data_IF_243818573805
#
_entry.id   IF_243818573805
#
_cell.length_a   1.000
_cell.length_b   1.000
_cell.length_c   1.000
_cell.angle_alpha   90.00
_cell.angle_beta   90.00
_cell.angle_gamma   90.00
#
_symmetry.space_group_name_H-M   'P 1'
#
loop_
_entity.id
_entity.type
_entity.pdbx_description
1 polymer ?
#
# COMPACT_ATOMS: atom_id res chain seq x y z
N UNK A 1 -10.31 42.36 -67.43
CA UNK A 1 -11.08 41.88 -67.85
C UNK A 1 -11.45 40.37 -67.37
N UNK A 2 -10.27 39.69 -67.25
CA UNK A 2 -9.76 38.29 -66.13
C UNK A 2 -10.69 38.33 -65.12
N UNK A 3 -9.99 39.00 -64.12
CA UNK A 3 -10.80 39.55 -63.01
C UNK A 3 -12.19 39.91 -62.77
N UNK A 4 -12.67 40.72 -63.37
CA UNK A 4 -14.14 40.73 -63.48
C UNK A 4 -14.90 39.65 -63.98
N UNK A 5 -14.36 39.58 -64.94
CA UNK A 5 -15.41 37.50 -65.17
C UNK A 5 -15.16 36.66 -64.12
N UNK A 6 -13.37 36.33 -63.40
CA UNK A 6 -13.48 35.34 -62.44
C UNK A 6 -14.85 35.70 -60.75
N UNK A 7 -15.00 36.97 -61.05
CA UNK A 7 -16.30 36.90 -59.94
C UNK A 7 -17.58 37.37 -60.53
N UNK A 8 -17.72 37.37 -61.72
CA UNK A 8 -19.48 37.00 -62.28
C UNK A 8 -19.98 35.67 -61.76
N UNK A 9 -20.79 35.82 -61.19
CA UNK A 9 -21.85 35.01 -60.62
C UNK A 9 -22.65 34.19 -62.07
N UNK A 10 -22.47 32.88 -62.02
CA UNK A 10 -23.18 31.89 -63.07
C UNK A 10 -24.27 32.44 -63.08
N UNK A 11 -25.18 33.14 -62.31
CA UNK A 11 -26.60 33.85 -63.24
C UNK A 11 -26.46 34.77 -63.89
N UNK A 12 -25.27 35.95 -63.60
CA UNK A 12 -25.08 37.10 -64.54
C UNK A 12 -24.52 36.78 -65.90
N UNK A 13 -23.64 35.31 -65.17
CA UNK A 13 -23.29 35.46 -66.92
C UNK A 13 -24.40 34.52 -68.15
N UNK A 14 -25.25 33.71 -67.28
CA UNK A 14 -26.42 33.42 -67.98
C UNK A 14 -27.55 34.73 -68.24
N UNK A 15 -27.85 35.57 -67.56
CA UNK A 15 -28.53 36.87 -67.92
C UNK A 15 -27.68 37.85 -68.80
N UNK A 16 -27.05 37.30 -69.22
CA UNK A 16 -26.30 38.25 -70.29
C UNK A 16 -26.20 38.02 -71.58
N UNK A 17 -26.13 36.36 -71.49
CA UNK A 17 -26.34 35.61 -72.55
C UNK A 17 -27.78 35.26 -73.15
N UNK A 18 -28.89 35.24 -71.81
CA UNK A 18 -30.17 35.84 -72.78
C UNK A 18 -30.43 36.82 -72.80
N UNK A 19 -29.76 38.15 -72.30
CA UNK A 19 -30.28 39.72 -72.89
C UNK A 19 -29.11 39.77 -73.91
N UNK A 20 -28.32 38.73 -74.36
CA UNK A 20 -27.59 39.17 -76.11
C UNK A 20 -28.55 38.18 -76.69
N UNK A 21 -29.04 37.09 -76.72
CA UNK A 21 -29.92 36.28 -77.37
C UNK A 21 -30.76 37.23 -78.14
N UNK A 22 -31.92 37.63 -76.59
CA UNK A 22 -33.00 38.45 -77.18
C UNK A 22 -32.83 39.84 -77.70
N UNK A 23 -31.66 40.58 -77.47
CA UNK A 23 -31.14 41.76 -78.81
C UNK A 23 -31.30 40.74 -80.21
N UNK A 24 -30.63 40.16 -80.26
CA UNK A 24 -30.23 39.18 -81.51
C UNK A 24 -31.48 38.44 -81.94
N UNK A 25 -32.26 38.47 -81.83
CA UNK A 25 -33.74 38.29 -81.92
C UNK A 25 -34.34 39.42 -82.38
N UNK A 26 -34.56 40.16 -81.71
CA UNK A 26 -34.85 41.70 -81.78
C UNK A 26 -34.76 42.28 -83.14
N UNK A 27 -33.34 42.38 -83.64
CA UNK A 27 -32.70 42.46 -84.92
C UNK A 27 -32.83 41.73 -85.87
N UNK A 28 -33.45 40.52 -85.49
CA UNK A 28 -33.77 39.56 -86.47
C UNK A 28 -35.24 39.94 -87.28
N UNK A 29 -36.09 39.77 -86.39
CA UNK A 29 -37.33 40.31 -86.21
C UNK A 29 -37.42 41.91 -87.03
N UNK A 30 -36.54 42.65 -86.51
CA UNK A 30 -36.82 43.95 -87.05
C UNK A 30 -36.66 43.83 -88.60
N UNK A 31 -35.10 43.04 -88.69
CA UNK A 31 -34.75 42.98 -90.42
C UNK A 31 -35.84 42.49 -91.34
N UNK A 32 -36.69 41.25 -90.73
CA UNK A 32 -37.77 40.38 -90.80
C UNK A 32 -38.61 41.51 -91.58
N UNK A 33 -39.21 42.46 -90.63
CA UNK A 33 -40.42 43.58 -90.96
C UNK A 33 -40.28 44.33 -92.09
N UNK A 34 -38.83 44.77 -92.13
CA UNK A 34 -38.15 45.88 -92.91
C UNK A 34 -38.17 44.90 -94.40
N UNK A 35 -37.95 43.89 -94.12
CA UNK A 35 -37.78 43.21 -95.49
C UNK A 35 -39.36 42.87 -95.75
N UNK A 36 -40.16 42.64 -95.43
CA UNK A 36 -41.75 42.47 -95.95
C UNK A 36 -42.06 43.85 -96.00
N UNK A 37 -42.07 45.49 -95.14
CA UNK A 37 -42.17 46.61 -95.89
C UNK A 37 -41.62 46.91 -97.09
N UNK A 38 -40.64 46.67 -97.12
CA UNK A 38 -39.83 47.22 -98.54
C UNK A 38 -39.89 46.79 -99.62
N UNK A 39 -39.94 45.06 -99.14
CA UNK A 39 -40.43 44.33 -100.58
C UNK A 39 -41.77 44.83 -101.07
N UNK A 40 -42.95 44.78 -100.23
CA UNK A 40 -44.21 45.59 -101.03
C UNK A 40 -43.86 46.69 -101.37
N UNK A 41 -43.11 47.34 -101.12
CA UNK A 41 -43.03 49.08 -101.80
C UNK A 41 -42.25 48.78 -103.19
N UNK A 42 -41.70 48.00 -103.49
CA UNK A 42 -40.66 47.63 -104.62
C UNK A 42 -41.51 46.97 -105.56
N UNK A 43 -42.64 46.19 -105.08
CA UNK A 43 -43.23 45.56 -106.23
C UNK A 43 -44.54 46.32 -106.33
N UNK A 44 -44.85 47.35 -106.21
CA UNK A 44 -46.07 48.27 -106.52
C UNK A 44 -45.52 49.40 -106.97
N UNK A 45 -44.13 49.77 -107.89
CA UNK A 45 -43.45 51.29 -107.71
C UNK A 45 -43.13 51.50 -109.46
N UNK A 46 -43.30 50.43 -109.73
CA UNK A 46 -42.71 50.41 -111.42
C UNK A 46 -43.59 49.76 -112.52
N UNK A 47 -44.11 49.88 -113.12
CA UNK A 47 -44.70 49.12 -114.20
C UNK A 47 -43.72 48.56 -115.45
N UNK A 48 -42.08 48.60 -114.90
CA UNK A 48 -40.80 48.17 -116.00
C UNK A 48 -40.75 47.31 -115.52
N UNK A 49 -40.86 45.80 -115.81
CA UNK A 49 -40.27 44.67 -115.48
C UNK A 49 -38.83 44.44 -115.53
N UNK A 50 -37.67 45.01 -116.30
CA UNK A 50 -36.73 45.33 -115.87
C UNK A 50 -35.71 46.31 -114.71
N UNK A 51 -36.88 47.34 -114.39
CA UNK A 51 -36.34 48.46 -113.25
C UNK A 51 -36.59 47.56 -111.69
N UNK A 52 -38.08 46.82 -112.29
CA UNK A 52 -38.20 46.42 -110.77
C UNK A 52 -37.45 44.92 -110.87
N UNK A 53 -37.11 43.77 -111.29
CA UNK A 53 -35.64 42.86 -111.34
C UNK A 53 -34.69 43.30 -110.54
N UNK A 54 -34.14 44.77 -111.45
CA UNK A 54 -32.54 45.24 -110.49
C UNK A 54 -33.09 45.69 -109.50
N UNK A 55 -34.13 46.36 -109.13
CA UNK A 55 -34.35 47.09 -107.68
C UNK A 55 -34.63 45.28 -106.54
N UNK A 56 -35.46 44.57 -106.90
CA UNK A 56 -35.58 43.14 -106.32
C UNK A 56 -33.83 42.69 -106.19
N UNK A 57 -33.32 42.65 -107.12
CA UNK A 57 -31.98 41.78 -106.76
C UNK A 57 -30.89 42.76 -105.78
N UNK A 58 -30.80 44.01 -106.00
CA UNK A 58 -30.23 45.12 -105.12
C UNK A 58 -30.92 45.13 -103.45
N UNK A 59 -32.03 45.02 -103.28
CA UNK A 59 -32.85 44.51 -102.33
C UNK A 59 -32.01 43.43 -101.51
N UNK A 60 -32.57 41.87 -102.28
CA UNK A 60 -32.26 40.53 -101.95
C UNK A 60 -30.93 40.24 -101.66
N UNK A 61 -29.68 41.01 -102.41
CA UNK A 61 -28.69 41.33 -101.61
C UNK A 61 -28.29 41.44 -100.88
N UNK A 62 -28.93 43.19 -100.03
CA UNK A 62 -29.03 43.47 -99.13
C UNK A 62 -29.52 42.97 -98.15
N UNK A 63 -30.60 42.39 -97.77
CA UNK A 63 -31.35 40.78 -96.92
C UNK A 63 -29.99 40.05 -96.84
N UNK A 64 -29.82 39.12 -98.11
CA UNK A 64 -28.49 38.37 -97.44
C UNK A 64 -27.40 38.79 -97.12
N UNK A 65 -26.80 40.01 -97.37
CA UNK A 65 -25.83 39.85 -95.98
C UNK A 65 -26.01 40.06 -94.71
N UNK A 66 -27.71 41.18 -94.26
CA UNK A 66 -27.94 41.05 -92.93
C UNK A 66 -27.91 40.00 -93.11
N UNK A 67 -29.20 38.77 -93.35
CA UNK A 67 -29.00 37.73 -92.55
C UNK A 67 -27.61 36.52 -92.32
N UNK A 68 -26.74 37.15 -93.51
CA UNK A 68 -25.47 36.50 -92.75
C UNK A 68 -24.45 37.00 -91.35
N UNK A 69 -24.90 38.17 -91.32
CA UNK A 69 -24.36 39.06 -90.61
C UNK A 69 -25.01 38.34 -89.18
N UNK A 70 -26.15 38.05 -89.10
CA UNK A 70 -27.22 37.69 -87.94
C UNK A 70 -26.52 36.51 -87.65
N UNK A 71 -26.16 35.58 -88.56
CA UNK A 71 -25.48 34.24 -88.21
C UNK A 71 -24.37 34.17 -87.91
N UNK A 72 -23.73 34.90 -88.69
CA UNK A 72 -22.14 35.17 -88.08
C UNK A 72 -21.99 35.79 -86.52
N UNK A 73 -22.89 36.06 -86.45
CA UNK A 73 -22.87 37.65 -84.62
C UNK A 73 -23.96 36.12 -83.83
N UNK A 74 -24.34 35.19 -84.09
CA UNK A 74 -24.91 33.91 -83.36
C UNK A 74 -23.87 33.09 -83.15
N UNK A 75 -23.13 32.77 -84.26
CA UNK A 75 -22.11 31.46 -84.24
C UNK A 75 -21.35 32.36 -83.16
N UNK A 76 -20.49 33.52 -83.17
CA UNK A 76 -19.47 34.31 -82.67
C UNK A 76 -20.29 34.41 -80.97
N UNK A 77 -21.86 34.42 -80.96
CA UNK A 77 -22.24 34.27 -79.43
C UNK A 77 -21.75 33.24 -78.84
N UNK A 78 -22.63 31.97 -79.50
CA UNK A 78 -22.43 30.95 -79.02
C UNK A 78 -21.00 30.08 -78.83
N UNK A 79 -20.06 30.61 -79.49
CA UNK A 79 -18.64 30.21 -79.09
C UNK A 79 -18.07 30.82 -78.04
N UNK A 80 -18.42 32.13 -77.56
CA UNK A 80 -18.19 33.33 -76.70
C UNK A 80 -18.58 32.36 -75.29
N UNK A 81 -19.69 31.89 -75.33
CA UNK A 81 -20.37 31.56 -74.36
C UNK A 81 -20.37 29.88 -74.08
N UNK A 82 -19.81 29.14 -75.22
CA UNK A 82 -18.71 27.48 -75.04
C UNK A 82 -17.79 28.35 -74.45
N UNK A 83 -17.09 28.78 -74.75
CA UNK A 83 -15.75 29.21 -73.93
C UNK A 83 -15.56 29.91 -72.55
N UNK A 84 -16.51 30.70 -72.18
CA UNK A 84 -16.81 30.92 -70.96
C UNK A 84 -17.14 30.59 -69.91
N UNK A 85 -18.16 29.68 -70.29
CA UNK A 85 -18.62 28.38 -69.62
C UNK A 85 -17.50 27.63 -69.06
N UNK A 86 -17.23 27.26 -70.35
CA UNK A 86 -15.90 25.73 -70.00
C UNK A 86 -14.68 26.00 -69.01
N UNK A 87 -14.40 27.69 -69.66
CA UNK A 87 -12.97 28.35 -68.57
C UNK A 87 -13.61 28.85 -67.28
N UNK A 88 -14.65 29.09 -67.10
CA UNK A 88 -15.19 29.58 -65.81
C UNK A 88 -16.64 28.65 -64.98
N UNK A 89 -16.81 27.34 -65.79
CA UNK A 89 -17.45 26.58 -65.17
C UNK A 89 -16.77 25.36 -65.04
N UNK A 90 -16.87 24.46 -66.19
CA UNK A 90 -16.22 23.02 -66.26
C UNK A 90 -15.01 23.13 -65.92
N UNK A 91 -14.28 23.66 -65.92
CA UNK A 91 -12.41 23.59 -65.91
C UNK A 91 -12.10 23.70 -64.34
N UNK A 92 -12.49 24.76 -63.67
CA UNK A 92 -13.24 24.86 -61.83
C UNK A 92 -13.75 23.45 -61.34
N UNK A 93 -14.69 23.37 -61.86
CA UNK A 93 -15.71 21.59 -61.96
C UNK A 93 -15.04 20.36 -61.48
N UNK A 94 -13.85 20.53 -62.69
CA UNK A 94 -12.87 19.22 -63.18
C UNK A 94 -11.76 19.53 -62.41
N UNK A 95 -11.17 20.92 -61.72
CA UNK A 95 -10.32 20.56 -60.45
C UNK A 95 -10.94 20.36 -59.52
N UNK A 96 -12.29 20.75 -58.71
CA UNK A 96 -12.82 20.42 -58.00
C UNK A 96 -13.18 18.73 -57.71
N UNK A 97 -13.34 18.13 -58.33
CA UNK A 97 -13.66 16.59 -58.71
C UNK A 97 -11.88 16.19 -58.34
N UNK A 98 -10.97 16.75 -58.74
CA UNK A 98 -9.56 15.85 -58.88
C UNK A 98 -9.33 16.15 -56.86
N UNK A 99 -9.51 17.04 -56.66
CA UNK A 99 -9.33 17.37 -55.50
C UNK A 99 -10.45 16.87 -54.19
N UNK A 100 -11.41 16.28 -54.46
CA UNK A 100 -11.82 14.72 -53.87
C UNK A 100 -11.51 13.45 -54.24
N UNK A 101 -10.72 13.17 -55.93
CA UNK A 101 -10.49 12.04 -55.50
C UNK A 101 -9.18 11.77 -54.85
N UNK A 102 -8.72 12.85 -54.61
CA UNK A 102 -7.01 12.77 -53.54
C UNK A 102 -7.63 12.82 -52.64
N UNK A 103 -8.35 13.26 -52.04
CA UNK A 103 -9.30 13.38 -50.56
C UNK A 103 -10.08 11.81 -50.20
N UNK A 104 -10.65 11.24 -51.22
CA UNK A 104 -10.72 9.71 -51.42
C UNK A 104 -10.16 8.63 -51.42
N UNK A 105 -8.54 9.17 -51.88
CA UNK A 105 -7.45 8.39 -51.63
C UNK A 105 -6.62 9.09 -50.24
N UNK A 106 -6.94 9.57 -49.47
CA UNK A 106 -6.37 9.83 -48.30
C UNK A 106 -5.58 11.01 -48.02
N UNK A 107 -5.44 11.83 -49.39
CA UNK A 107 -4.69 12.75 -49.53
C UNK A 107 -5.11 14.43 -49.10
N UNK A 108 -4.90 14.72 -47.47
CA UNK A 108 -5.24 15.87 -47.50
C UNK A 108 -4.31 16.85 -47.74
N UNK A 109 -3.16 17.01 -47.72
CA UNK A 109 -2.16 17.58 -47.46
C UNK A 109 -1.86 18.56 -48.35
N UNK A 110 -2.76 18.95 -49.26
CA UNK A 110 -2.85 19.77 -50.35
C UNK A 110 -3.68 21.16 -50.26
N UNK A 111 -3.65 22.90 -49.89
CA UNK A 111 -4.16 23.40 -49.66
C UNK A 111 -5.20 23.77 -50.97
N UNK A 112 -6.39 23.84 -50.23
CA UNK A 112 -7.27 24.07 -51.58
C UNK A 112 -7.43 25.94 -52.12
N UNK A 113 -6.80 25.69 -52.89
CA UNK A 113 -7.20 27.82 -53.37
C UNK A 113 -8.63 28.02 -53.89
N UNK A 114 -9.43 29.08 -53.02
CA UNK A 114 -10.71 29.46 -53.71
C UNK A 114 -10.34 30.38 -55.49
N UNK A 115 -10.10 30.43 -56.40
CA UNK A 115 -10.12 31.08 -57.71
C UNK A 115 -11.18 32.35 -57.59
N UNK A 116 -12.07 32.55 -56.48
CA UNK A 116 -13.23 33.84 -56.94
C UNK A 116 -14.15 33.78 -55.79
N UNK A 117 -14.82 34.59 -56.05
CA UNK A 117 -15.67 34.87 -54.99
C UNK A 117 -17.27 34.60 -55.76
N UNK A 118 -17.28 33.97 -56.36
CA UNK A 118 -18.37 33.49 -57.21
C UNK A 118 -19.26 31.90 -56.30
N UNK A 119 -20.42 31.22 -56.66
CA UNK A 119 -20.98 29.94 -56.44
C UNK A 119 -19.92 29.17 -56.10
N UNK A 120 -19.21 28.85 -57.39
CA UNK A 120 -18.04 27.73 -57.80
C UNK A 120 -16.56 28.44 -56.50
N UNK A 121 -16.69 29.37 -56.18
CA UNK A 121 -15.26 30.21 -55.83
C UNK A 121 -16.22 29.64 -53.87
N UNK A 122 -17.33 29.55 -53.54
CA UNK A 122 -17.91 29.71 -52.61
C UNK A 122 -17.94 27.67 -52.22
N UNK A 123 -18.19 26.91 -53.30
CA UNK A 123 -17.63 25.27 -53.10
C UNK A 123 -16.48 25.18 -53.07
N UNK A 124 -15.41 25.66 -53.46
CA UNK A 124 -13.62 25.62 -53.08
C UNK A 124 -13.78 25.75 -51.77
N UNK A 125 -14.66 26.84 -50.85
CA UNK A 125 -14.16 27.38 -49.58
C UNK A 125 -14.47 26.13 -48.74
N UNK A 126 -16.25 25.61 -49.07
CA UNK A 126 -17.14 24.63 -48.68
C UNK A 126 -16.08 23.44 -48.68
N UNK A 127 -15.11 22.77 -49.54
CA UNK A 127 -14.84 21.77 -49.42
C UNK A 127 -13.05 21.86 -49.29
N UNK A 128 -12.35 23.40 -48.98
CA UNK A 128 -11.72 23.75 -47.98
C UNK A 128 -11.63 23.56 -46.38
N UNK A 129 -13.07 24.22 -46.30
CA UNK A 129 -13.54 23.28 -44.91
C UNK A 129 -13.48 22.24 -44.38
N UNK A 130 -14.31 21.45 -45.21
CA UNK A 130 -14.36 20.13 -44.96
C UNK A 130 -12.95 19.32 -44.89
N UNK A 131 -11.93 19.68 -45.84
CA UNK A 131 -10.54 19.15 -45.77
C UNK A 131 -9.89 19.13 -44.59
N UNK A 132 -10.15 20.74 -44.04
CA UNK A 132 -9.26 20.98 -42.48
C UNK A 132 -9.94 20.54 -41.45
N UNK A 133 -11.15 20.26 -41.43
CA UNK A 133 -11.90 19.73 -40.27
C UNK A 133 -11.76 18.02 -40.66
N UNK A 134 -11.51 17.31 -41.83
CA UNK A 134 -11.19 16.01 -42.10
C UNK A 134 -9.64 15.70 -41.32
N UNK A 135 -8.51 16.40 -41.72
CA UNK A 135 -7.42 16.92 -41.27
C UNK A 135 -7.24 16.96 -39.87
N UNK A 136 -7.49 17.86 -39.49
CA UNK A 136 -7.73 18.11 -37.82
C UNK A 136 -8.39 16.66 -37.42
N UNK A 137 -9.22 16.26 -37.33
CA UNK A 137 -9.94 15.04 -36.92
C UNK A 137 -8.90 13.88 -37.01
N UNK A 138 -8.52 13.79 -37.88
CA UNK A 138 -7.23 12.52 -38.27
C UNK A 138 -5.96 12.85 -37.49
N UNK A 139 -5.86 14.62 -37.34
CA UNK A 139 -4.41 14.42 -36.41
C UNK A 139 -5.13 14.08 -34.79
N UNK A 140 -6.00 14.70 -34.66
CA UNK A 140 -6.62 14.40 -33.01
C UNK A 140 -6.77 12.61 -33.01
N UNK A 141 -6.74 12.01 -33.83
CA UNK A 141 -7.13 10.57 -33.96
C UNK A 141 -5.48 10.04 -33.68
N UNK A 142 -4.81 10.02 -34.15
CA UNK A 142 -3.05 10.05 -34.27
C UNK A 142 -2.57 10.64 -33.57
N UNK A 143 -2.71 11.55 -32.68
CA UNK A 143 -2.32 11.94 -31.62
C UNK A 143 -2.42 11.27 -30.22
N UNK A 144 -3.87 10.77 -30.27
CA UNK A 144 -4.46 10.13 -29.47
C UNK A 144 -4.25 8.85 -29.10
N UNK A 145 -4.09 8.28 -30.40
CA UNK A 145 -3.52 6.65 -30.43
C UNK A 145 -2.34 6.76 -30.33
N UNK A 146 -1.47 7.47 -30.57
CA UNK A 146 0.15 7.07 -30.06
C UNK A 146 0.36 7.85 -28.21
N UNK A 147 -0.90 8.42 -27.52
CA UNK A 147 -0.54 8.66 -26.16
C UNK A 147 -1.13 7.38 -25.78
N UNK A 148 -2.20 6.80 -26.18
CA UNK A 148 -3.31 5.50 -25.46
C UNK A 148 -2.01 4.73 -25.54
N UNK A 149 -1.38 4.13 -26.93
CA UNK A 149 -0.17 3.23 -26.96
C UNK A 149 0.79 3.44 -26.01
N UNK A 150 1.55 4.74 -25.45
CA UNK A 150 2.80 5.02 -24.73
C UNK A 150 2.08 4.68 -23.03
N UNK A 151 0.92 4.95 -22.85
CA UNK A 151 -0.02 5.01 -21.72
C UNK A 151 -0.02 3.29 -21.56
N UNK A 152 -0.28 3.16 -22.05
CA UNK A 152 -0.26 1.23 -21.96
C UNK A 152 0.69 0.95 -22.26
N UNK A 153 1.85 1.33 -22.01
CA UNK A 153 2.77 0.43 -22.30
C UNK A 153 3.52 0.90 -20.89
N UNK A 154 3.47 2.18 -20.52
CA UNK A 154 3.44 2.55 -18.90
C UNK A 154 2.89 1.62 -17.69
N UNK A 155 1.54 1.28 -18.29
CA UNK A 155 0.42 0.14 -17.63
C UNK A 155 1.23 -0.64 -17.52
N UNK A 156 1.39 -1.82 -18.45
CA UNK A 156 2.02 -2.96 -18.66
C UNK A 156 3.58 -2.35 -17.64
N UNK A 157 4.28 -2.05 -17.99
CA UNK A 157 5.73 -1.33 -16.87
C UNK A 157 5.27 -1.50 -15.68
N UNK A 158 3.95 -0.86 -15.37
CA UNK A 158 3.93 -0.84 -13.48
C UNK A 158 3.15 -2.16 -13.16
N UNK A 159 2.26 -2.57 -13.71
CA UNK A 159 1.80 -3.85 -14.16
C UNK A 159 2.59 -5.26 -13.64
N UNK A 160 4.15 -5.01 -13.95
CA UNK A 160 5.04 -6.24 -13.64
C UNK A 160 6.00 -5.63 -12.31
N UNK A 161 5.69 -4.48 -12.10
CA UNK A 161 6.17 -4.10 -10.55
C UNK A 161 5.47 -4.62 -9.92
N UNK A 162 4.24 -4.03 -10.04
CA UNK A 162 2.95 -4.77 -8.87
C UNK A 162 3.19 -6.15 -8.73
N UNK A 163 3.21 -6.74 -9.90
CA UNK A 163 3.47 -8.57 -9.99
C UNK A 163 4.69 -8.59 -8.84
N UNK A 164 5.75 -7.81 -9.13
CA UNK A 164 6.93 -8.23 -8.46
C UNK A 164 6.72 -8.09 -6.85
N UNK A 165 6.50 -7.43 -6.62
CA UNK A 165 5.77 -6.79 -5.19
C UNK A 165 4.63 -7.51 -4.60
N UNK A 166 3.76 -8.32 -5.16
CA UNK A 166 2.57 -9.34 -4.42
C UNK A 166 3.29 -10.49 -4.38
N UNK A 167 4.13 -10.76 -5.63
CA UNK A 167 5.43 -12.01 -5.22
C UNK A 167 5.94 -11.74 -4.17
N UNK A 168 6.89 -10.67 -4.25
CA UNK A 168 6.88 -10.29 -2.61
C UNK A 168 6.82 -10.68 -1.80
N UNK A 169 5.73 -9.95 -1.27
CA UNK A 169 4.69 -9.95 -0.21
C UNK A 169 4.02 -11.40 -0.22
N UNK A 170 3.93 -12.40 -0.93
CA UNK A 170 3.01 -13.32 -0.72
C UNK A 170 4.38 -14.16 0.00
N UNK A 171 5.94 -14.12 -0.17
CA UNK A 171 6.91 -14.57 0.46
C UNK A 171 6.92 -14.27 1.74
N UNK A 172 6.92 -12.95 2.05
CA UNK A 172 6.94 -12.32 3.25
C UNK A 172 5.80 -12.45 4.09
N UNK A 173 4.19 -12.87 3.66
CA UNK A 173 3.63 -13.47 4.31
C UNK A 173 3.71 -14.51 4.71
N UNK A 174 4.57 -15.57 3.67
CA UNK A 174 4.10 -17.28 3.94
C UNK A 174 5.64 -17.11 5.38
N UNK A 175 6.54 -16.56 5.36
CA UNK A 175 7.66 -16.42 6.72
C UNK A 175 6.91 -15.67 7.79
N UNK A 176 5.88 -14.93 7.72
CA UNK A 176 5.29 -14.43 8.54
C UNK A 176 4.16 -15.35 9.43
N UNK A 177 3.47 -16.33 8.54
CA UNK A 177 2.67 -17.16 8.93
C UNK A 177 3.51 -18.61 9.57
N UNK A 178 4.73 -19.37 8.87
CA UNK A 178 5.90 -19.75 9.35
C UNK A 178 6.25 -18.95 11.09
N UNK A 179 6.28 -17.92 11.11
CA UNK A 179 6.82 -17.43 12.67
C UNK A 179 6.06 -17.63 13.59
N UNK A 180 4.63 -17.23 12.87
CA UNK A 180 3.38 -17.36 13.93
C UNK A 180 3.09 -18.98 14.33
N UNK A 181 3.10 -19.70 13.50
CA UNK A 181 2.81 -20.77 13.77
C UNK A 181 3.89 -21.36 14.90
N UNK A 182 5.53 -21.13 14.83
CA UNK A 182 6.75 -21.31 15.88
C UNK A 182 5.99 -20.63 17.24
N UNK A 183 5.65 -19.31 17.07
CA UNK A 183 5.39 -18.64 18.21
C UNK A 183 4.30 -19.55 18.70
N UNK A 184 3.14 -19.44 18.39
CA UNK A 184 2.13 -20.42 18.78
C UNK A 184 2.57 -21.62 19.77
N UNK A 185 3.53 -22.21 19.07
CA UNK A 185 4.08 -23.44 19.28
C UNK A 185 4.53 -23.28 20.43
N UNK A 186 5.79 -22.26 20.82
CA UNK A 186 6.46 -21.65 21.91
C UNK A 186 5.39 -21.11 23.32
N UNK A 187 4.68 -20.76 23.08
CA UNK A 187 3.76 -20.12 23.54
C UNK A 187 2.58 -20.62 24.75
N UNK A 188 2.55 -22.20 23.83
CA UNK A 188 1.56 -23.02 24.44
C UNK A 188 2.43 -23.88 25.16
N UNK A 189 4.02 -24.01 24.94
CA UNK A 189 4.97 -25.23 25.55
C UNK A 189 5.03 -23.71 26.81
N UNK A 190 5.18 -22.76 26.94
CA UNK A 190 5.14 -21.97 28.18
C UNK A 190 4.51 -21.63 29.17
N UNK A 191 2.87 -21.88 28.83
CA UNK A 191 1.84 -21.97 29.22
C UNK A 191 1.62 -23.60 30.14
N UNK A 192 2.37 -24.48 29.59
CA UNK A 192 2.09 -26.04 30.20
C UNK A 192 3.22 -25.86 30.88
N UNK A 193 4.38 -25.96 30.86
CA UNK A 193 5.73 -25.28 31.44
C UNK A 193 5.51 -24.32 32.81
N UNK A 194 4.62 -23.52 32.70
CA UNK A 194 4.28 -22.97 33.86
C UNK A 194 3.09 -23.52 34.89
N UNK A 195 2.34 -24.13 34.43
CA UNK A 195 1.38 -25.35 35.05
C UNK A 195 2.14 -26.48 35.61
N UNK A 196 3.01 -27.13 34.49
CA UNK A 196 3.77 -27.94 35.54
C UNK A 196 4.65 -27.18 36.73
N UNK A 197 5.73 -26.45 36.83
CA UNK A 197 5.75 -25.54 37.88
C UNK A 197 4.78 -25.28 38.63
N UNK A 198 4.05 -24.81 38.81
CA UNK A 198 2.78 -24.40 39.92
C UNK A 198 2.87 -25.61 40.49
N UNK A 199 2.52 -26.29 39.81
CA UNK A 199 2.30 -27.77 40.32
C UNK A 199 3.40 -28.56 40.89
N UNK A 200 4.28 -28.20 40.42
CA UNK A 200 6.07 -28.79 41.22
C UNK A 200 6.35 -27.77 42.75
N UNK A 201 5.75 -26.60 42.48
CA UNK A 201 5.74 -25.58 43.56
C UNK A 201 4.73 -25.84 45.17
N UNK A 202 3.89 -26.41 44.70
CA UNK A 202 2.45 -26.79 45.02
C UNK A 202 3.06 -28.18 46.22
N UNK A 203 3.88 -28.97 45.61
CA UNK A 203 4.45 -30.01 46.04
C UNK A 203 5.80 -29.56 46.49
N UNK A 204 6.15 -29.03 46.80
CA UNK A 204 7.13 -28.56 47.38
C UNK A 204 7.39 -27.46 48.86
N UNK A 205 5.78 -26.98 48.68
CA UNK A 205 5.18 -26.27 49.81
C UNK A 205 4.84 -27.37 50.57
N UNK A 206 3.90 -28.46 50.48
CA UNK A 206 3.42 -29.61 51.31
C UNK A 206 4.34 -29.95 51.71
N UNK A 207 5.86 -30.63 51.19
CA UNK A 207 6.95 -31.11 52.30
C UNK A 207 7.87 -30.15 52.37
N UNK A 208 7.37 -29.18 52.41
CA UNK A 208 8.23 -27.77 53.35
C UNK A 208 7.21 -27.85 54.80
N UNK A 209 5.91 -28.00 54.62
CA UNK A 209 5.28 -28.03 55.40
C UNK A 209 5.17 -29.07 56.88
N UNK A 210 5.68 -30.24 56.14
CA UNK A 210 5.39 -30.83 56.87
C UNK A 210 6.98 -31.40 57.17
N UNK A 211 8.17 -31.05 56.64
CA UNK A 211 9.42 -30.63 57.58
C UNK A 211 9.25 -29.36 58.35
N UNK A 212 8.29 -28.43 58.40
CA UNK A 212 8.18 -27.52 59.21
C UNK A 212 7.74 -27.99 60.58
N UNK A 213 6.45 -28.98 60.49
CA UNK A 213 6.00 -30.21 61.64
C UNK A 213 7.23 -31.26 62.35
N UNK A 214 7.68 -31.47 61.97
CA UNK A 214 8.63 -32.46 62.10
C UNK A 214 9.82 -31.67 62.90
N UNK A 215 10.13 -30.39 62.81
CA UNK A 215 11.06 -29.40 63.06
C UNK A 215 10.23 -29.21 64.38
N UNK A 216 9.18 -28.89 64.49
CA UNK A 216 7.95 -28.78 65.34
C UNK A 216 8.30 -29.42 66.86
N UNK A 217 8.09 -31.23 66.37
CA UNK A 217 8.43 -32.22 67.19
C UNK A 217 9.45 -31.96 68.27
N UNK A 218 10.63 -31.80 66.88
CA UNK A 218 12.05 -32.18 67.36
C UNK A 218 12.45 -30.93 68.66
N UNK A 219 11.90 -29.68 68.84
CA UNK A 219 12.01 -28.46 69.60
C UNK A 219 11.27 -29.00 70.86
N UNK A 220 9.68 -29.63 70.60
CA UNK A 220 9.48 -30.58 71.75
C UNK A 220 10.56 -31.10 72.32
N UNK A 221 10.74 -32.30 72.11
CA UNK A 221 11.75 -32.85 72.54
C UNK A 221 12.90 -32.17 72.87
N UNK A 222 13.48 -31.43 72.67
CA UNK A 222 14.72 -30.64 73.22
C UNK A 222 14.19 -30.04 74.49
N UNK A 223 13.25 -29.58 74.50
CA UNK A 223 12.65 -29.10 76.00
C UNK A 223 12.28 -30.11 76.84
N UNK A 224 11.90 -31.01 76.59
CA UNK A 224 11.49 -32.48 77.53
C UNK A 224 12.70 -33.05 77.67
N UNK A 225 14.06 -32.77 76.89
CA UNK A 225 15.25 -33.08 77.53
C UNK A 225 16.01 -32.08 78.42
N UNK A 226 15.63 -30.95 78.26
CA UNK A 226 15.88 -29.75 78.92
C UNK A 226 15.42 -29.63 80.63
N UNK A 227 14.64 -29.87 80.58
CA UNK A 227 13.33 -29.90 81.77
C UNK A 227 14.00 -31.70 82.47
N UNK A 228 13.93 -32.11 81.75
CA UNK A 228 14.90 -33.56 82.49
C UNK A 228 15.88 -33.45 82.68
N UNK A 229 16.75 -33.02 82.01
CA UNK A 229 18.28 -32.52 82.27
C UNK A 229 18.50 -31.72 83.76
N UNK A 230 17.69 -30.53 84.09
CA UNK A 230 16.99 -29.71 85.08
C UNK A 230 17.11 -30.98 86.12
N UNK A 231 15.91 -31.57 86.23
CA UNK A 231 15.79 -32.36 87.38
C UNK A 231 16.63 -33.48 87.91
N UNK A 232 17.85 -33.83 86.74
CA UNK A 232 18.79 -34.27 87.33
C UNK A 232 19.59 -33.85 88.05
N UNK A 233 19.52 -32.20 87.48
CA UNK A 233 20.99 -31.64 88.42
C UNK A 233 20.80 -31.35 89.54
N UNK A 234 18.85 -30.86 90.17
CA UNK A 234 18.43 -31.48 91.32
C UNK A 234 18.93 -32.32 92.03
N UNK A 235 18.75 -33.27 91.84
CA UNK A 235 18.27 -34.80 92.60
C UNK A 235 20.53 -34.65 92.62
N UNK A 236 21.28 -34.64 91.69
CA UNK A 236 22.59 -34.17 92.14
C UNK A 236 23.00 -33.29 92.83
N UNK A 237 22.17 -32.30 93.36
CA UNK A 237 22.26 -31.70 94.43
C UNK A 237 22.07 -32.07 95.43
N UNK A 238 20.79 -33.14 95.89
CA UNK A 238 20.60 -33.62 97.19
C UNK A 238 21.72 -34.44 97.11
N UNK A 239 21.94 -35.29 96.24
CA UNK A 239 23.48 -36.70 96.87
C UNK A 239 24.09 -36.05 97.22
N UNK A 240 24.84 -34.46 96.66
CA UNK A 240 25.79 -33.90 97.15
C UNK A 240 25.61 -33.46 98.05
N UNK A 241 24.84 -33.23 98.83
CA UNK A 241 24.32 -32.50 100.44
C UNK A 241 24.24 -34.07 101.24
N UNK A 242 23.73 -34.77 100.74
CA UNK A 242 23.95 -36.52 101.38
C UNK A 242 25.24 -36.66 101.36
N UNK A 243 26.04 -36.55 100.74
CA UNK A 243 27.67 -36.74 101.03
C UNK A 243 28.23 -36.06 102.02
N UNK A 244 28.27 -34.54 102.05
CA UNK A 244 28.39 -33.94 102.61
C UNK A 244 27.94 -33.91 103.97
N UNK A 245 26.38 -34.34 104.28
CA UNK A 245 26.08 -34.82 105.67
C UNK A 245 26.85 -36.02 105.82
N UNK A 246 26.74 -37.11 105.44
CA UNK A 246 27.55 -38.10 105.64
C UNK A 246 29.10 -38.07 105.97
N UNK A 247 30.04 -37.39 105.40
CA UNK A 247 31.14 -36.59 105.55
C UNK A 247 31.28 -36.11 107.44
N UNK A 248 30.17 -35.18 107.70
CA UNK A 248 30.17 -34.42 109.06
C UNK A 248 29.88 -35.65 109.82
N UNK A 249 29.02 -36.50 109.34
CA UNK A 249 28.48 -37.56 110.36
C UNK A 249 29.72 -38.18 110.83
N UNK A 250 30.44 -39.18 109.57
CA UNK A 250 31.34 -39.78 109.79
C UNK A 250 32.89 -39.05 110.70
N UNK A 251 32.72 -37.81 110.65
CA UNK A 251 33.87 -36.67 111.19
C UNK A 251 33.84 -36.55 112.88
N UNK A 252 32.13 -36.38 113.04
CA UNK A 252 31.56 -36.81 114.54
C UNK A 252 32.11 -38.35 115.03
N UNK A 253 32.07 -38.99 113.96
CA UNK A 253 32.11 -40.65 115.07
C UNK A 253 33.43 -41.18 115.27
N UNK A 254 34.40 -40.97 113.62
CA UNK A 254 36.18 -40.67 114.28
C UNK A 254 36.49 -39.80 115.52
N UNK A 255 35.68 -38.67 115.84
CA UNK A 255 36.01 -37.90 117.13
C UNK A 255 35.37 -38.92 118.35
N UNK A 256 34.29 -39.18 118.77
CA UNK A 256 33.95 -39.79 119.11
C UNK A 256 34.15 -41.40 119.57
N UNK A 257 35.00 -41.94 118.36
CA UNK A 257 35.80 -43.18 118.59
C UNK A 257 37.01 -42.97 119.06
N UNK A 258 37.85 -41.71 118.58
CA UNK A 258 39.13 -41.59 119.39
C UNK A 258 39.00 -41.20 120.83
N UNK A 259 38.04 -40.59 121.10
CA UNK A 259 37.77 -40.09 122.32
C UNK A 259 37.50 -41.47 123.50
N UNK A 260 36.77 -42.36 122.76
CA UNK A 260 36.83 -43.63 123.53
C UNK A 260 38.32 -44.87 124.01
N UNK A 261 39.17 -44.33 123.31
CA UNK A 261 40.38 -45.20 123.88
C UNK A 261 40.60 -46.27 122.71
N UNK A 262 41.40 -47.30 123.27
CA UNK A 262 41.55 -48.57 122.91
C UNK A 262 40.11 -49.42 122.33
N UNK A 263 39.35 -49.20 123.09
CA UNK A 263 37.59 -49.87 122.71
C UNK A 263 37.17 -48.90 121.49
N UNK A 264 37.42 -47.60 121.40
CA UNK A 264 36.77 -47.11 120.06
C UNK A 264 37.61 -47.58 118.31
N UNK A 265 39.14 -48.26 118.83
CA UNK A 265 39.69 -48.45 117.36
C UNK A 265 39.05 -48.90 116.38
N UNK A 266 38.27 -50.28 116.28
CA UNK A 266 37.33 -50.74 115.33
C UNK A 266 36.48 -49.89 115.07
N UNK A 267 35.47 -48.60 115.71
CA UNK A 267 35.24 -47.78 115.10
C UNK A 267 35.50 -46.52 114.01
N UNK A 268 36.61 -46.12 115.01
CA UNK A 268 37.30 -45.33 113.91
C UNK A 268 37.72 -46.14 112.79
N UNK A 269 38.44 -47.11 112.63
CA UNK A 269 37.77 -47.26 110.96
C UNK A 269 37.18 -47.72 110.22
N UNK A 270 35.74 -47.83 110.87
CA UNK A 270 34.94 -47.37 110.05
C UNK A 270 34.65 -46.49 109.64
N UNK A 271 34.32 -45.20 110.58
CA UNK A 271 34.52 -44.17 110.22
C UNK A 271 35.09 -43.38 109.61
N UNK A 272 36.47 -43.57 109.71
CA UNK A 272 37.43 -43.26 108.52
C UNK A 272 36.82 -43.47 107.04
N UNK A 273 36.67 -44.87 106.81
CA UNK A 273 36.45 -45.20 105.59
C UNK A 273 34.68 -45.12 104.96
N UNK A 274 33.59 -44.99 105.88
CA UNK A 274 32.32 -43.81 105.62
C UNK A 274 32.81 -42.11 105.57
N UNK A 275 33.81 -42.18 105.98
CA UNK A 275 34.35 -40.55 105.37
C UNK A 275 35.07 -40.79 104.14
N UNK A 276 35.78 -41.85 103.76
CA UNK A 276 36.51 -41.90 102.12
C UNK A 276 35.25 -41.79 101.39
N UNK A 277 34.44 -42.76 101.52
CA UNK A 277 33.34 -43.17 100.58
C UNK A 277 32.31 -42.14 100.63
N UNK A 278 32.57 -41.33 101.65
CA UNK A 278 31.65 -39.99 101.36
C UNK A 278 31.72 -38.65 100.64
N UNK A 279 33.43 -38.56 100.37
CA UNK A 279 34.13 -37.81 100.06
C UNK A 279 34.15 -38.07 98.31
N UNK A 280 34.59 -39.40 98.29
CA UNK A 280 33.99 -40.31 96.60
C UNK A 280 33.15 -39.66 95.93
N UNK A 281 31.65 -39.82 97.07
CA UNK A 281 30.69 -40.15 96.24
C UNK A 281 30.31 -37.91 96.27
N UNK A 282 30.94 -37.59 97.02
CA UNK A 282 30.96 -36.02 96.74
C UNK A 282 31.62 -35.74 95.46
N UNK A 283 32.73 -36.20 94.91
CA UNK A 283 33.73 -35.71 93.75
C UNK A 283 33.02 -36.13 92.73
N UNK A 284 32.37 -37.83 92.96
CA UNK A 284 31.81 -38.33 91.82
C UNK A 284 30.10 -37.24 91.73
N UNK A 285 29.69 -37.01 92.34
CA UNK A 285 28.20 -35.80 92.28
C UNK A 285 28.95 -34.46 91.35
N UNK A 286 29.88 -33.64 91.65
CA UNK A 286 30.28 -32.97 91.49
C UNK A 286 30.53 -33.22 89.86
N UNK A 287 31.15 -34.26 89.53
CA UNK A 287 31.61 -34.51 88.14
C UNK A 287 30.31 -34.88 87.10
N UNK A 288 29.67 -35.64 87.86
CA UNK A 288 28.20 -36.07 86.90
C UNK A 288 27.44 -34.26 86.90
N UNK A 289 27.46 -33.68 87.69
CA UNK A 289 26.95 -31.84 87.62
C UNK A 289 27.89 -31.37 86.55
N UNK A 290 28.76 -31.32 86.81
CA UNK A 290 29.25 -31.12 85.19
C UNK A 290 29.22 -31.65 84.01
N UNK A 291 28.65 -32.75 83.98
CA UNK A 291 28.39 -33.12 82.67
C UNK A 291 27.00 -33.13 82.31
N UNK A 292 25.97 -32.44 83.40
CA UNK A 292 25.00 -32.50 82.90
C UNK A 292 24.51 -30.86 83.06
N UNK A 293 25.28 -30.08 83.04
CA UNK A 293 25.61 -28.43 82.91
C UNK A 293 26.38 -28.41 81.48
N UNK A 294 27.21 -28.91 80.82
CA UNK A 294 27.60 -29.40 79.74
C UNK A 294 26.50 -29.60 78.88
N UNK A 295 25.84 -30.64 79.21
CA UNK A 295 24.81 -31.47 78.13
C UNK A 295 23.61 -30.38 78.26
N UNK A 296 23.19 -29.52 79.20
CA UNK A 296 22.14 -28.38 79.74
C UNK A 296 22.70 -27.34 78.58
N UNK A 297 24.01 -27.04 78.26
CA UNK A 297 24.42 -26.18 77.76
C UNK A 297 24.69 -26.31 76.05
N UNK A 298 24.40 -28.00 75.80
CA UNK A 298 24.47 -28.36 74.45
C UNK A 298 22.87 -28.23 73.73
N UNK A 299 22.28 -29.23 74.69
CA UNK A 299 20.78 -29.11 74.72
C UNK A 299 20.02 -26.87 73.87
N UNK A 300 20.33 -26.45 74.77
CA UNK A 300 20.07 -25.15 74.66
C UNK A 300 20.62 -24.57 73.32
N UNK A 301 21.78 -24.73 72.48
CA UNK A 301 22.48 -24.47 71.76
C UNK A 301 21.86 -25.19 70.12
N UNK A 302 21.47 -26.45 71.11
CA UNK A 302 20.15 -27.31 69.96
C UNK A 302 19.24 -26.40 69.40
N UNK A 303 18.80 -26.44 70.84
CA UNK A 303 16.85 -26.06 70.74
C UNK A 303 17.33 -24.73 70.16
N UNK A 304 17.93 -23.54 69.80
CA UNK A 304 18.63 -22.37 69.29
C UNK A 304 17.98 -22.47 67.56
N UNK A 305 19.98 -23.93 66.98
CA UNK A 305 19.42 -23.99 65.69
C UNK A 305 18.08 -24.79 65.03
N UNK A 306 17.44 -25.34 66.25
CA UNK A 306 16.32 -26.30 65.38
C UNK A 306 15.24 -24.92 65.56
N UNK A 307 15.39 -23.92 66.30
CA UNK A 307 14.30 -23.07 65.91
C UNK A 307 14.46 -21.87 64.99
N UNK A 308 16.21 -21.66 64.66
CA UNK A 308 16.12 -20.94 63.31
C UNK A 308 16.02 -21.95 62.06
N UNK A 309 16.38 -22.95 62.43
CA UNK A 309 15.81 -24.21 61.15
C UNK A 309 14.16 -24.12 60.92
N UNK A 310 13.58 -23.82 61.85
CA UNK A 310 11.97 -24.18 61.59
C UNK A 310 11.96 -22.86 61.22
N UNK A 311 12.54 -21.30 61.46
CA UNK A 311 11.45 -19.65 60.67
C UNK A 311 12.44 -19.92 59.25
N UNK A 312 13.60 -20.86 59.21
CA UNK A 312 14.32 -21.26 57.44
C UNK A 312 12.78 -22.02 56.78
N UNK A 313 12.20 -22.98 57.43
CA UNK A 313 10.93 -23.31 56.81
C UNK A 313 9.85 -22.90 56.31
N UNK A 314 9.66 -21.83 57.56
CA UNK A 314 8.28 -20.78 57.15
C UNK A 314 8.68 -19.92 56.00
N UNK A 315 10.22 -19.26 55.71
CA UNK A 315 10.25 -18.44 55.12
C UNK A 315 10.33 -19.00 53.58
N UNK A 316 10.90 -20.21 53.54
CA UNK A 316 10.97 -21.27 52.25
C UNK A 316 9.76 -21.41 51.77
N UNK A 317 8.58 -21.98 53.02
CA UNK A 317 6.99 -22.05 52.52
C UNK A 317 6.57 -21.04 51.58
N UNK A 318 6.87 -19.50 52.42
CA UNK A 318 6.45 -18.23 51.50
C UNK A 318 7.21 -17.43 50.30
N UNK A 319 8.36 -18.32 49.79
CA UNK A 319 9.14 -17.94 48.75
C UNK A 319 8.51 -19.26 47.95
N UNK A 320 8.38 -20.04 48.19
CA UNK A 320 7.71 -20.91 47.18
C UNK A 320 6.16 -21.00 46.29
N UNK A 321 5.54 -20.29 47.37
CA UNK A 321 4.18 -20.06 47.52
C UNK A 321 4.30 -18.76 46.24
N UNK A 322 5.24 -17.71 46.54
CA UNK A 322 5.34 -16.56 45.54
C UNK A 322 5.58 -17.53 44.44
N UNK A 323 6.49 -18.01 44.06
CA UNK A 323 7.27 -18.84 43.01
C UNK A 323 5.49 -19.36 42.33
N UNK A 324 4.88 -20.06 42.73
CA UNK A 324 3.66 -20.60 42.13
C UNK A 324 2.26 -19.79 42.04
N UNK A 325 2.21 -18.47 42.65
CA UNK A 325 1.83 -17.80 42.51
C UNK A 325 2.13 -16.66 40.40
N UNK A 326 3.59 -16.47 41.00
CA UNK A 326 4.12 -16.23 39.64
C UNK A 326 3.94 -17.13 38.27
N UNK A 327 3.93 -18.65 38.76
CA UNK A 327 3.92 -19.73 37.24
C UNK A 327 2.27 -19.17 36.75
N UNK A 328 1.32 -19.39 38.16
CA UNK A 328 -0.09 -19.03 37.68
C UNK A 328 -0.37 -17.77 36.70
N UNK A 329 0.23 -16.79 36.95
CA UNK A 329 0.68 -15.39 36.28
C UNK A 329 1.03 -15.47 34.47
N UNK A 330 1.99 -16.20 34.54
CA UNK A 330 2.61 -16.73 33.46
C UNK A 330 1.81 -17.36 32.42
N UNK A 331 1.05 -18.34 33.35
CA UNK A 331 0.61 -19.48 32.62
C UNK A 331 -0.81 -18.47 31.65
N UNK A 332 -1.40 -17.55 33.05
CA UNK A 332 -2.46 -16.87 32.00
C UNK A 332 -2.52 -15.55 30.83
N UNK A 333 -0.99 -15.23 31.27
CA UNK A 333 -0.61 -14.48 30.25
C UNK A 333 0.22 -15.21 29.15
N UNK A 334 0.47 -16.55 28.79
CA UNK A 334 0.63 -16.99 27.72
C UNK A 334 -0.61 -17.45 27.13
N UNK A 335 -2.01 -17.58 28.28
CA UNK A 335 -2.79 -18.19 27.51
C UNK A 335 -3.59 -17.02 26.42
N UNK A 336 -3.54 -15.89 27.34
CA UNK A 336 -3.65 -14.86 26.55
C UNK A 336 -3.13 -14.04 25.25
N UNK A 337 -1.72 -14.45 25.31
CA UNK A 337 -0.80 -14.44 24.02
C UNK A 337 -0.84 -15.11 22.57
N UNK A 338 -1.64 -16.58 22.95
CA UNK A 338 -2.25 -17.28 22.26
C UNK A 338 -3.24 -17.26 21.26
N UNK A 339 -3.97 -17.00 22.20
CA UNK A 339 -5.67 -15.85 22.08
C UNK A 339 -5.15 -14.80 20.91
N UNK A 340 -4.18 -13.97 21.32
CA UNK A 340 -3.62 -12.93 20.45
C UNK A 340 -3.21 -13.19 19.52
N UNK A 341 -2.26 -14.14 19.30
CA UNK A 341 -1.62 -15.16 17.99
C UNK A 341 -2.68 -15.63 16.81
N UNK A 342 -3.84 -16.29 17.59
CA UNK A 342 -5.10 -16.61 16.40
C UNK A 342 -5.46 -15.26 15.62
N UNK A 343 -5.72 -14.24 17.05
CA UNK A 343 -6.04 -13.33 15.71
C UNK A 343 -5.42 -12.66 14.65
N UNK A 344 -3.66 -12.54 15.06
CA UNK A 344 -2.87 -12.29 14.00
C UNK A 344 -2.94 -13.50 12.99
N UNK A 345 -3.49 -14.36 12.94
CA UNK A 345 -3.11 -15.61 12.15
C UNK A 345 -4.63 -15.34 11.21
N UNK A 346 -5.40 -14.84 11.71
CA UNK A 346 -6.63 -14.78 10.89
C UNK A 346 -6.48 -13.57 9.99
N UNK A 347 -5.81 -12.66 10.57
CA UNK A 347 -5.43 -10.85 9.79
C UNK A 347 -4.25 -11.61 8.20
N UNK A 348 -3.06 -12.52 8.80
CA UNK A 348 -2.62 -13.06 8.02
C UNK A 348 -3.71 -13.97 6.79
N UNK A 349 -4.38 -14.45 7.01
CA UNK A 349 -5.37 -15.12 5.85
C UNK A 349 -5.96 -13.89 5.02
N UNK A 350 -6.29 -13.14 5.72
CA UNK A 350 -6.91 -12.13 4.98
C UNK A 350 -6.18 -11.58 4.16
N UNK A 351 -5.25 -11.52 4.62
CA UNK A 351 -3.65 -10.89 3.76
C UNK A 351 -3.58 -11.48 2.53
N UNK A 352 -3.32 -12.44 2.77
CA UNK A 352 -3.18 -14.09 1.86
C UNK A 352 -4.13 -13.73 1.19
N UNK A 353 -5.55 -13.56 0.93
CA UNK A 353 -6.22 -13.65 0.03
C UNK A 353 -6.49 -12.28 -0.73
N UNK A 354 -6.12 -11.04 0.02
CA UNK A 354 -5.71 -9.84 -0.87
C UNK A 354 -4.73 -10.25 -1.79
N UNK A 355 -3.47 -10.64 -1.52
CA UNK A 355 -2.64 -11.44 -2.67
C UNK A 355 -3.12 -11.90 -3.48
N UNK A 356 -3.63 -13.11 -3.14
CA UNK A 356 -3.91 -13.76 -4.64
C UNK A 356 -5.20 -12.80 -5.78
N UNK A 357 -6.00 -11.89 -4.35
CA UNK A 357 -6.52 -11.10 -5.59
C UNK A 357 -6.29 -9.78 -6.01
N UNK A 358 -5.03 -9.47 -5.82
CA UNK A 358 -3.91 -8.67 -6.41
C UNK A 358 -3.41 -9.08 -7.77
N UNK A 359 -2.63 -10.50 -7.36
CA UNK A 359 -2.17 -11.27 -8.43
C UNK A 359 -3.47 -11.42 -9.71
N UNK A 360 -4.39 -11.53 -9.06
CA UNK A 360 -5.33 -11.95 -10.28
C UNK A 360 -6.05 -10.68 -11.07
N UNK A 361 -6.00 -9.27 -10.35
CA UNK A 361 -6.19 -7.98 -10.51
C UNK A 361 -5.14 -7.73 -11.68
N UNK A 362 -3.77 -7.85 -11.68
CA UNK A 362 -2.58 -7.92 -11.99
C UNK A 362 -2.51 -8.10 -13.47
N UNK A 363 -2.84 -9.69 -13.70
CA UNK A 363 -3.34 -10.30 -14.92
C UNK A 363 -4.47 -9.92 -15.78
N UNK A 364 -5.11 -9.59 -14.84
CA UNK A 364 -6.49 -8.59 -15.82
C UNK A 364 -5.88 -7.39 -16.38
N UNK A 365 -5.42 -6.59 -15.55
CA UNK A 365 -4.58 -5.32 -16.24
C UNK A 365 -3.51 -5.21 -16.96
N UNK A 366 -2.98 -6.90 -16.79
CA UNK A 366 -1.98 -6.84 -18.44
C UNK A 366 -2.74 -7.07 -19.60
N UNK A 367 -3.87 -7.96 -19.35
CA UNK A 367 -4.44 -8.25 -20.88
C UNK A 367 -5.29 -7.22 -21.08
N UNK A 368 -5.85 -6.05 -20.55
CA UNK A 368 -6.23 -4.87 -20.60
C UNK A 368 -5.32 -3.73 -20.81
N UNK A 369 -4.21 -3.54 -20.92
CA UNK A 369 -3.32 -3.39 -21.13
C UNK A 369 -2.35 -3.28 -22.52
N UNK A 370 -2.66 -4.90 -22.72
CA UNK A 370 -2.65 -5.12 -24.19
C UNK A 370 -3.38 -5.06 -25.19
N UNK A 371 -4.47 -5.11 -24.65
CA UNK A 371 -5.79 -5.29 -25.43
C UNK A 371 -5.84 -3.51 -25.73
N UNK A 372 -5.47 -2.53 -25.52
CA UNK A 372 -5.75 -1.22 -25.18
C UNK A 372 -4.44 -0.64 -26.41
N UNK A 373 -2.94 -1.81 -26.19
CA UNK A 373 -1.78 -1.63 -27.03
C UNK A 373 -2.42 -2.20 -28.48
N UNK A 374 -3.34 -3.26 -28.35
CA UNK A 374 -3.44 -3.32 -29.68
C UNK A 374 -4.44 -2.29 -31.00
N UNK A 375 -5.68 -1.81 -29.95
CA UNK A 375 -6.46 -1.12 -30.50
C UNK A 375 -5.68 0.24 -31.06
N UNK A 376 -5.41 1.01 -29.85
CA UNK A 376 -3.88 1.94 -29.84
C UNK A 376 -3.65 1.94 -31.74
N UNK A 377 -2.68 0.37 -31.72
CA UNK A 377 -2.26 0.12 -32.74
C UNK A 377 -3.18 0.17 -34.27
N UNK A 378 -4.13 -0.31 -34.04
CA UNK A 378 -5.34 -0.58 -35.10
C UNK A 378 -5.54 1.43 -35.44
N UNK A 379 -5.93 1.80 -34.60
CA UNK A 379 -6.49 2.80 -34.57
C UNK A 379 -5.32 3.63 -35.41
N UNK A 380 -4.09 3.54 -35.16
CA UNK A 380 -2.79 4.32 -35.87
C UNK A 380 -3.21 3.91 -37.43
N UNK A 381 -2.92 2.73 -37.83
CA UNK A 381 -2.88 1.99 -39.04
C UNK A 381 -3.94 2.55 -39.93
N UNK A 382 -5.32 2.54 -39.47
CA UNK A 382 -6.74 3.14 -40.18
C UNK A 382 -6.37 4.88 -40.49
N UNK A 383 -5.68 5.31 -39.84
CA UNK A 383 -5.53 6.87 -39.41
C UNK A 383 -3.68 7.02 -40.59
N UNK A 384 -2.90 5.72 -40.84
CA UNK A 384 -1.40 6.16 -41.59
C UNK A 384 -2.14 6.41 -42.93
N UNK A 385 -3.02 5.61 -43.46
CA UNK A 385 -3.89 6.16 -45.06
C UNK A 385 -3.78 7.92 -45.48
N UNK A 386 -4.08 8.18 -44.00
CA UNK A 386 -4.61 9.65 -43.99
C UNK A 386 -3.20 10.60 -44.44
N UNK A 387 -2.41 10.72 -45.46
CA UNK A 387 -1.67 12.27 -45.68
C UNK A 387 -1.93 14.26 -45.01
N UNK A 388 -1.30 14.26 -43.69
CA UNK A 388 -1.73 15.60 -43.51
C UNK A 388 -0.64 15.94 -43.68
N UNK A 389 -0.97 17.76 -43.87
CA UNK A 389 0.31 18.93 -43.99
C UNK A 389 0.89 18.51 -42.44
N UNK A 390 1.97 18.17 -42.52
CA UNK A 390 2.36 18.33 -41.26
C UNK A 390 2.80 19.95 -40.48
N UNK A 391 1.66 21.05 -41.01
CA UNK A 391 1.97 22.19 -40.10
C UNK A 391 0.99 22.51 -39.46
N UNK A 392 1.20 22.55 -38.14
CA UNK A 392 0.12 22.91 -37.29
C UNK A 392 -0.33 21.63 -36.51
N UNK A 393 0.70 20.64 -36.12
CA UNK A 393 0.97 20.14 -34.61
C UNK A 393 1.24 21.38 -34.26
N UNK A 394 0.48 22.04 -32.79
CA UNK A 394 1.12 23.12 -31.93
C UNK A 394 1.91 22.14 -31.33
N UNK A 395 3.17 22.99 -31.36
CA UNK A 395 3.91 22.05 -30.64
C UNK A 395 4.03 21.88 -28.94
N UNK A 396 3.64 20.87 -28.97
CA UNK A 396 3.07 20.75 -27.08
C UNK A 396 4.17 21.55 -26.63
N UNK A 397 3.71 22.65 -25.38
CA UNK A 397 5.06 23.26 -24.81
C UNK A 397 5.50 22.15 -24.16
N UNK A 398 7.16 22.03 -24.11
CA UNK A 398 8.02 21.29 -23.82
C UNK A 398 7.67 20.82 -22.29
N UNK A 399 7.67 19.92 -22.14
CA UNK A 399 7.47 19.23 -20.57
C UNK A 399 8.44 19.59 -19.99
N UNK A 400 8.82 20.58 -19.62
CA UNK A 400 9.80 20.92 -18.30
C UNK A 400 10.14 19.85 -18.08
N UNK A 401 11.80 18.96 -18.05
CA UNK A 401 12.12 17.71 -17.33
C UNK A 401 11.56 17.72 -16.16
N UNK A 402 10.54 17.29 -15.35
CA UNK A 402 10.80 17.08 -14.58
C UNK A 402 12.14 17.44 -13.81
N UNK A 403 12.32 18.16 -12.72
CA UNK A 403 13.68 18.50 -12.44
C UNK A 403 13.66 16.67 -11.34
N UNK A 404 14.71 16.35 -11.49
CA UNK A 404 15.21 14.81 -10.97
C UNK A 404 15.00 15.20 -9.67
N UNK A 405 14.21 14.64 -9.01
CA UNK A 405 13.39 14.31 -7.78
C UNK A 405 14.81 13.67 -6.97
N UNK A 406 15.49 14.91 -6.81
CA UNK A 406 16.85 13.90 -5.88
C UNK A 406 16.80 13.22 -4.72
N UNK A 407 16.77 11.86 -4.74
CA UNK A 407 16.45 11.43 -3.70
C UNK A 407 17.09 12.29 -2.21
N UNK A 408 16.96 12.87 -1.77
CA UNK A 408 17.03 13.18 -0.15
C UNK A 408 16.81 11.75 0.12
N UNK A 409 17.66 10.94 0.61
CA UNK A 409 17.99 10.80 1.94
C UNK A 409 17.17 11.19 3.11
N UNK A 410 16.19 11.08 3.78
CA UNK A 410 16.14 11.94 4.89
C UNK A 410 17.30 12.10 6.34
N UNK A 411 18.31 12.62 5.79
CA UNK A 411 19.15 12.91 6.65
C UNK A 411 18.26 13.50 8.31
N UNK A 412 18.42 12.45 9.30
CA UNK A 412 18.00 12.50 10.50
C UNK A 412 18.73 14.06 11.26
N UNK A 413 17.77 14.62 11.67
CA UNK A 413 17.41 16.00 12.24
C UNK A 413 18.75 16.26 13.23
N UNK A 414 20.13 16.47 13.20
CA UNK A 414 21.26 16.85 14.33
C UNK A 414 20.56 17.54 15.13
N UNK A 415 20.78 16.45 16.99
CA UNK A 415 20.60 17.02 18.09
C UNK A 415 21.48 17.83 18.50
N UNK A 416 20.70 19.16 18.48
CA UNK A 416 20.43 20.27 19.38
C UNK A 416 21.37 19.34 20.72
N UNK A 417 22.46 20.48 21.24
CA UNK A 417 22.83 19.75 22.40
C UNK A 417 22.16 21.52 23.64
N UNK A 418 21.67 21.70 24.22
CA UNK A 418 21.32 22.02 25.11
C UNK A 418 20.74 21.70 26.55
N UNK A 419 21.64 21.69 28.05
CA UNK A 419 21.52 21.30 28.82
C UNK A 419 20.19 21.24 29.83
N UNK A 420 19.74 19.79 30.40
CA UNK A 420 19.52 19.64 31.89
C UNK A 420 18.50 20.52 32.32
N UNK A 421 17.13 20.31 32.56
CA UNK A 421 16.07 20.56 33.94
C UNK A 421 15.16 19.44 33.53
N UNK A 422 14.95 18.80 35.05
CA UNK A 422 15.00 17.91 35.78
C UNK A 422 13.23 17.95 35.60
N UNK A 423 12.69 16.83 36.00
CA UNK A 423 10.65 16.53 36.40
C UNK A 423 10.68 15.30 35.35
N UNK A 424 10.65 13.77 36.27
CA UNK A 424 10.06 13.35 36.94
C UNK A 424 8.48 12.85 36.36
N UNK A 425 8.32 11.59 36.39
CA UNK A 425 6.97 10.91 36.54
C UNK A 425 6.88 9.87 34.94
N UNK A 426 6.35 9.26 34.88
CA UNK A 426 5.64 8.46 34.35
C UNK A 426 6.03 6.58 34.56
N UNK A 427 5.43 6.31 35.63
CA UNK A 427 5.43 4.52 35.73
C UNK A 427 3.95 4.41 35.80
N UNK A 428 3.68 3.92 34.88
CA UNK A 428 2.30 3.05 35.07
C UNK A 428 1.27 3.16 33.73
N UNK A 429 1.19 2.02 33.24
CA UNK A 429 -0.76 1.81 32.78
C UNK A 429 -0.50 0.33 32.31
#
# INVERSE_FOLDING_TARGET
>A
MRQLMNNMTVRLSWGLVLATLSVLVLIASGIGLYALHHGASIVQASDDVQAQQAAFSAFAATIRWALLGIVLMTIATVIVVIWGVTANVLRPLDRLVGYFERMAQGDLSQAITSPGNNEIGRLYSAMAHMQSSLSQTVGTVRTSGTSIYERSQQIASGNNDLSSRTEQQATSLEETASSMEQLASTVGHNAENARQASQLAGSATLTARRSGEEVGEIVSTMQDISASSHQVADIITVIDNIAFQTNILALNASVEAARAGEHGRGFAVVAQEVRSLASRSAAAAKEIRTLIDTSLSKVDTGTQRVNQAGQTMQDLVGAVQRVSDIMDEIAAASEQQSSGIGQVNQAVAQMDQVVQQNAQLVQQAARSANELESEAGRLREAVERFRVTEALTPRSPAVVPAAAISSTTPSLPARHKQPAEEAEEWTSF
#
